data_IF_073307357722
#
_entry.id   IF_073307357722
#
_cell.length_a   1.000
_cell.length_b   1.000
_cell.length_c   1.000
_cell.angle_alpha   90.00
_cell.angle_beta   90.00
_cell.angle_gamma   90.00
#
_symmetry.space_group_name_H-M   'P 1'
#
loop_
_entity.id
_entity.type
_entity.pdbx_description
1 polymer ?
#
# COMPACT_ATOMS: atom_id res chain seq x y z
N UNK A 1 -2.19 5.93 12.46
CA UNK A 1 -3.92 6.17 12.49
C UNK A 1 -4.62 5.80 13.62
N UNK A 2 -4.55 4.91 14.38
CA UNK A 2 -4.96 4.71 15.86
C UNK A 2 -4.08 5.97 16.61
N UNK A 3 -2.74 6.37 17.07
CA UNK A 3 -2.65 6.91 17.38
C UNK A 3 -2.42 8.55 17.25
N UNK A 4 -2.68 8.87 16.02
CA UNK A 4 -3.76 10.51 15.92
C UNK A 4 -4.71 10.04 15.85
N UNK A 5 -6.22 9.27 16.87
CA UNK A 5 -7.33 9.13 17.43
C UNK A 5 -8.33 9.11 16.64
N UNK A 6 -7.99 8.25 14.96
CA UNK A 6 -8.81 7.99 14.26
C UNK A 6 -9.81 6.78 14.60
N UNK A 7 -10.82 7.05 14.13
CA UNK A 7 -11.93 5.62 14.52
C UNK A 7 -12.03 4.35 13.96
N UNK A 8 -11.64 3.43 14.78
CA UNK A 8 -11.36 2.13 14.53
C UNK A 8 -12.17 1.73 12.99
N UNK A 9 -13.80 2.57 12.53
CA UNK A 9 -14.35 2.12 11.20
C UNK A 9 -13.48 2.89 10.01
N UNK A 10 -12.31 3.66 10.45
CA UNK A 10 -11.53 3.52 8.91
C UNK A 10 -10.02 3.70 9.25
N UNK A 11 -10.03 1.85 10.11
CA UNK A 11 -8.65 1.66 10.04
C UNK A 11 -9.15 -0.12 9.62
N UNK A 12 -10.08 -0.65 9.86
CA UNK A 12 -10.36 -1.87 10.03
C UNK A 12 -11.85 -2.09 9.37
N UNK A 13 -12.63 -1.21 10.16
CA UNK A 13 -14.36 -0.98 10.09
C UNK A 13 -14.82 -1.42 8.64
N UNK A 14 -16.07 -0.89 8.55
CA UNK A 14 -16.58 -0.79 7.26
C UNK A 14 -16.69 0.64 6.55
N UNK A 15 -16.04 1.76 6.66
CA UNK A 15 -15.53 2.82 5.77
C UNK A 15 -15.30 2.07 4.38
N UNK A 16 -15.58 3.20 3.44
CA UNK A 16 -14.85 2.37 1.85
C UNK A 16 -13.48 2.32 1.96
N UNK A 17 -12.75 1.85 0.52
CA UNK A 17 -12.08 1.85 0.59
C UNK A 17 -11.26 2.76 0.16
N UNK A 18 -11.73 3.91 -0.13
CA UNK A 18 -11.10 5.07 -0.46
C UNK A 18 -11.29 6.17 0.68
N UNK A 19 -12.26 5.79 1.74
CA UNK A 19 -12.61 6.77 2.90
C UNK A 19 -11.46 6.21 3.83
N UNK A 20 -11.08 5.03 4.12
CA UNK A 20 -9.72 4.90 4.66
C UNK A 20 -8.41 5.42 4.26
N UNK A 21 -8.17 4.80 2.80
CA UNK A 21 -7.16 5.83 2.09
C UNK A 21 -6.91 7.43 2.11
N UNK A 22 -8.08 7.90 2.37
CA UNK A 22 -7.79 9.79 2.57
C UNK A 22 -7.98 9.54 3.97
N UNK A 23 -8.27 8.65 5.25
CA UNK A 23 -7.86 9.12 6.41
C UNK A 23 -6.67 8.83 6.67
N UNK A 24 -5.71 7.72 5.61
CA UNK A 24 -4.19 7.49 6.37
C UNK A 24 -3.60 8.66 5.49
N UNK A 25 -4.17 9.08 4.36
CA UNK A 25 -3.50 10.45 3.92
C UNK A 25 -3.24 11.63 4.12
N UNK A 26 -4.54 12.46 5.10
CA UNK A 26 -4.44 12.77 6.27
C UNK A 26 -3.95 12.86 7.06
N UNK A 27 -3.38 11.77 7.61
CA UNK A 27 -2.59 10.98 9.09
C UNK A 27 -0.88 11.40 8.90
N UNK A 28 -0.85 11.01 7.20
CA UNK A 28 0.68 10.91 6.55
C UNK A 28 1.41 12.04 6.74
N UNK A 29 1.32 13.13 6.89
CA UNK A 29 2.09 14.54 7.24
C UNK A 29 2.28 14.86 8.91
N UNK A 30 2.09 13.73 9.73
CA UNK A 30 2.22 14.19 10.87
C UNK A 30 3.38 12.46 11.26
N UNK A 31 3.71 11.23 10.11
CA UNK A 31 4.27 10.73 10.26
C UNK A 31 5.88 11.18 10.26
N UNK A 32 6.37 12.02 9.97
CA UNK A 32 7.61 12.99 9.64
C UNK A 32 8.13 12.34 10.65
N UNK A 33 9.50 11.22 10.44
CA UNK A 33 10.89 10.79 11.33
C UNK A 33 10.53 9.37 11.62
N UNK A 34 8.92 8.98 11.60
CA UNK A 34 8.66 7.82 11.35
C UNK A 34 8.88 7.32 10.11
N UNK A 35 9.37 5.70 10.17
CA UNK A 35 9.93 4.99 9.21
C UNK A 35 8.58 4.92 7.95
N UNK A 36 7.58 5.54 8.36
CA UNK A 36 5.68 5.13 7.59
C UNK A 36 6.22 6.48 6.48
N UNK A 37 6.72 7.51 6.89
CA UNK A 37 6.84 8.54 6.27
C UNK A 37 7.33 8.48 4.85
N UNK A 38 8.72 7.15 4.93
CA UNK A 38 9.82 6.86 3.91
C UNK A 38 8.92 5.93 3.05
N UNK A 39 8.42 5.15 4.04
CA UNK A 39 7.70 4.44 2.86
C UNK A 39 6.90 4.42 2.16
N UNK A 40 6.39 5.50 2.61
CA UNK A 40 5.08 5.81 1.61
C UNK A 40 5.26 6.23 0.00
N UNK A 41 6.04 7.59 0.54
CA UNK A 41 6.76 8.16 -0.30
C UNK A 41 8.11 6.96 -1.47
N UNK A 42 9.06 5.76 -0.76
CA UNK A 42 9.51 4.95 -1.70
C UNK A 42 8.50 4.26 -2.28
N UNK A 43 7.28 3.86 -1.81
CA UNK A 43 6.59 3.09 -2.47
C UNK A 43 5.51 4.09 -3.90
N UNK A 44 5.35 5.00 -3.19
CA UNK A 44 4.71 5.82 -4.94
C UNK A 44 5.72 5.89 -5.82
N UNK A 45 7.11 6.30 -5.09
CA UNK A 45 7.77 6.28 -6.22
C UNK A 45 7.95 4.73 -7.00
N UNK A 46 8.27 3.99 -6.29
CA UNK A 46 8.22 2.88 -6.65
C UNK A 46 7.59 1.78 -6.50
N UNK A 47 6.33 1.40 -7.03
CA UNK A 47 6.29 0.83 -8.58
C UNK A 47 5.67 1.86 -8.72
N UNK A 48 4.91 2.85 -8.69
CA UNK A 48 3.85 4.05 -9.16
C UNK A 48 4.40 5.18 -10.17
N UNK A 49 6.13 5.02 -9.71
CA UNK A 49 6.59 6.17 -10.47
C UNK A 49 6.19 7.41 -10.09
N UNK A 50 5.49 8.06 -8.92
CA UNK A 50 4.83 9.13 -8.31
C UNK A 50 6.08 9.65 -7.77
N UNK A 51 7.07 10.85 -8.65
CA UNK A 51 7.82 11.62 -7.74
C UNK A 51 7.41 13.22 -7.75
N UNK A 52 8.24 13.50 -6.59
CA UNK A 52 8.07 15.27 -6.64
C UNK A 52 6.57 15.59 -6.07
N UNK A 53 5.56 14.97 -5.63
CA UNK A 53 3.93 15.01 -4.94
C UNK A 53 4.74 13.93 -3.60
N UNK A 54 3.95 14.79 -2.21
CA UNK A 54 3.97 14.36 -1.07
C UNK A 54 1.87 13.69 -0.98
N UNK A 55 1.74 12.75 0.00
CA UNK A 55 0.75 11.92 0.15
C UNK A 55 0.32 12.93 1.38
N UNK A 56 -0.77 13.56 1.10
CA UNK A 56 -1.65 14.53 1.86
C UNK A 56 -3.02 14.41 1.97
N UNK A 57 -3.73 14.78 2.38
CA UNK A 57 -5.48 15.32 2.05
C UNK A 57 -5.55 15.73 1.15
N UNK A 58 -4.94 16.90 0.16
CA UNK A 58 -4.99 18.04 -0.95
C UNK A 58 -4.59 16.36 -2.26
N UNK A 59 -3.59 15.68 -1.91
CA UNK A 59 -3.05 14.79 -3.09
C UNK A 59 -3.83 13.71 -2.85
N UNK A 60 -4.50 13.43 -2.04
CA UNK A 60 -5.28 11.74 -2.09
C UNK A 60 -5.74 11.30 -2.78
N UNK A 61 -6.92 12.16 -3.62
CA UNK A 61 -7.13 11.92 -4.58
C UNK A 61 -6.71 11.46 -5.86
N UNK A 62 -5.78 12.55 -6.54
CA UNK A 62 -5.20 11.93 -7.30
C UNK A 62 -4.34 10.92 -7.36
N UNK A 63 -3.47 10.52 -6.25
CA UNK A 63 -3.04 9.23 -6.36
C UNK A 63 -3.55 8.63 -6.04
N UNK A 64 -4.63 8.10 -5.40
CA UNK A 64 -5.77 7.07 -5.52
C UNK A 64 -5.70 6.43 -6.45
N UNK A 65 -6.40 7.63 -7.76
CA UNK A 65 -7.16 7.09 -9.26
C UNK A 65 -6.27 6.54 -9.99
N UNK A 66 -4.75 7.16 -9.71
CA UNK A 66 -3.52 7.49 -10.63
C UNK A 66 -3.20 5.68 -10.27
N UNK A 67 -2.95 5.37 -8.92
CA UNK A 67 -2.53 3.87 -8.24
C UNK A 67 -3.54 2.91 -8.85
N UNK A 68 -4.69 3.49 -8.66
CA UNK A 68 -6.05 2.40 -8.90
C UNK A 68 -6.05 1.81 -10.05
N UNK A 69 -5.84 2.82 -11.24
CA UNK A 69 -5.67 2.90 -12.63
C UNK A 69 -4.37 1.95 -13.41
N UNK A 70 -3.57 2.18 -12.67
CA UNK A 70 -2.40 1.20 -12.71
C UNK A 70 -2.73 -0.21 -12.31
N UNK A 71 -2.85 -0.43 -11.09
CA UNK A 71 -2.80 -1.51 -10.54
C UNK A 71 -3.83 -2.69 -11.52
N UNK A 72 -4.79 -2.09 -12.67
CA UNK A 72 -5.43 -2.81 -13.55
C UNK A 72 -4.66 -3.32 -14.65
N UNK A 73 -3.21 -2.42 -14.49
CA UNK A 73 -2.08 -3.43 -15.87
C UNK A 73 -1.81 -4.97 -15.54
N UNK A 74 -1.43 -5.44 -16.28
CA UNK A 74 -0.23 -6.80 -16.50
C UNK A 74 0.44 -6.85 -15.91
N UNK A 75 1.34 -5.09 -15.77
CA UNK A 75 2.72 -5.36 -14.90
C UNK A 75 2.74 -4.89 -13.58
N UNK A 76 1.66 -4.60 -13.30
CA UNK A 76 1.23 -4.48 -12.18
C UNK A 76 0.40 -5.75 -11.02
N UNK A 77 0.14 -6.93 -11.71
CA UNK A 77 0.33 -7.84 -10.97
C UNK A 77 1.01 -8.67 -10.00
N UNK A 78 0.65 -9.19 -8.67
CA UNK A 78 1.88 -9.84 -8.04
C UNK A 78 3.22 -10.15 -8.37
N UNK A 79 2.90 -11.42 -9.43
CA UNK A 79 4.27 -11.77 -10.00
C UNK A 79 4.95 -10.82 -10.92
N UNK A 80 4.88 -9.69 -11.55
CA UNK A 80 4.76 -9.17 -12.49
C UNK A 80 5.73 -7.85 -11.75
N UNK A 81 5.20 -7.38 -10.46
CA UNK A 81 5.98 -6.38 -9.27
C UNK A 81 7.54 -7.48 -8.69
N UNK A 82 6.71 -8.43 -8.52
CA UNK A 82 8.19 -9.12 -7.75
C UNK A 82 9.72 -9.56 -8.22
N UNK A 83 8.93 -10.07 -9.90
CA UNK A 83 10.01 -9.80 -10.91
C UNK A 83 11.05 -7.91 -11.51
N UNK A 84 9.82 -7.16 -11.36
CA UNK A 84 10.31 -5.67 -11.34
C UNK A 84 11.40 -5.61 -10.51
N UNK A 85 11.19 -6.22 -9.45
CA UNK A 85 11.89 -5.63 -8.23
C UNK A 85 13.23 -6.98 -7.81
N UNK A 86 13.35 -7.47 -8.51
CA UNK A 86 14.37 -9.06 -8.70
C UNK A 86 14.48 -9.51 -8.11
N UNK A 87 13.28 -10.22 -7.08
CA UNK A 87 12.75 -10.59 -6.15
C UNK A 87 13.47 -11.98 -6.63
N UNK A 88 14.05 -13.00 -6.44
CA UNK A 88 14.62 -14.31 -6.26
C UNK A 88 14.26 -15.50 -5.72
N UNK A 89 13.95 -15.13 -4.22
CA UNK A 89 13.38 -16.01 -3.36
C UNK A 89 12.46 -15.14 -2.25
N UNK A 90 10.80 -16.23 -2.17
CA UNK A 90 10.14 -15.47 -1.11
C UNK A 90 9.98 -16.61 0.07
N UNK A 91 10.19 -16.45 1.23
CA UNK A 91 9.77 -17.74 2.42
C UNK A 91 8.40 -17.27 2.56
N UNK A 92 7.31 -17.94 2.24
CA UNK A 92 6.17 -17.74 3.50
C UNK A 92 6.19 -18.02 4.71
N UNK A 93 5.35 -17.72 5.58
CA UNK A 93 5.19 -18.58 6.87
C UNK A 93 3.82 -18.94 6.93
N UNK A 94 3.69 -20.15 7.17
CA UNK A 94 2.63 -21.30 7.08
C UNK A 94 2.42 -22.18 7.99
N UNK A 95 1.05 -22.52 8.26
CA UNK A 95 0.98 -23.03 9.80
C UNK A 95 1.22 -24.80 9.38
N UNK A 96 2.16 -25.62 10.26
CA UNK A 96 2.21 -26.82 10.27
C UNK A 96 0.70 -27.63 9.71
N UNK A 97 -0.56 -27.29 9.51
CA UNK A 97 -1.60 -28.26 9.41
C UNK A 97 -1.99 -27.36 7.59
N UNK A 98 -1.49 -26.27 7.32
CA UNK A 98 -1.75 -26.18 6.09
C UNK A 98 -1.55 -27.26 4.98
N UNK A 99 -2.27 -27.22 4.22
CA UNK A 99 -2.61 -28.10 2.67
C UNK A 99 -1.26 -27.59 2.06
N UNK A 100 -0.76 -26.07 1.87
CA UNK A 100 0.34 -25.32 0.91
C UNK A 100 -0.66 -26.33 -0.53
N UNK A 101 -1.33 -25.76 -0.79
CA UNK A 101 -1.86 -25.69 -2.61
C UNK A 101 -1.65 -24.75 -3.23
N UNK A 102 -1.59 -23.49 -2.62
CA UNK A 102 -0.59 -22.79 -3.61
C UNK A 102 0.89 -22.77 -3.93
N UNK A 103 1.47 -23.09 -2.97
CA UNK A 103 2.85 -23.83 -3.03
C UNK A 103 3.45 -24.70 -3.85
N UNK A 104 2.36 -25.45 -4.35
CA UNK A 104 2.65 -26.69 -5.44
C UNK A 104 2.14 -26.38 -6.82
N UNK A 105 1.70 -25.02 -6.92
CA UNK A 105 0.60 -24.40 -8.30
C UNK A 105 2.26 -24.07 -9.10
#
# INVERSE_FOLDING_TARGET
MRTQGLEERFITGDAGDYEKFEAWAAVVPYTVRNPLYHWTHMELKNPFGITGQVLNAETARDIYDTCSAMLQREDFRARSLMKRRNVKIVCTTDDPVDNLEYHRQ
#
